data_IF_537732173881
#
_entry.id   IF_537732173881
#
_cell.length_a   1.000
_cell.length_b   1.000
_cell.length_c   1.000
_cell.angle_alpha   90.00
_cell.angle_beta   90.00
_cell.angle_gamma   90.00
#
_symmetry.space_group_name_H-M   'P 1'
#
loop_
_entity.id
_entity.type
_entity.pdbx_description
1 polymer ?
#
# COMPACT_ATOMS: atom_id res chain seq x y z
N UNK A 1 26.75 -10.80 10.02
CA UNK A 1 25.77 -11.06 9.28
C UNK A 1 24.81 -9.69 10.11
N UNK A 2 24.59 -8.66 8.44
CA UNK A 2 23.56 -7.13 8.75
C UNK A 2 22.76 -7.68 8.67
N UNK A 3 22.01 -7.52 9.41
CA UNK A 3 20.13 -7.97 10.06
C UNK A 3 19.64 -6.91 8.60
N UNK A 4 18.82 -7.31 7.80
CA UNK A 4 18.16 -6.27 7.09
C UNK A 4 16.96 -6.01 7.23
N UNK A 5 16.30 -5.00 7.80
CA UNK A 5 15.31 -4.39 8.43
C UNK A 5 14.18 -4.77 7.26
N UNK A 6 14.35 -4.32 5.93
CA UNK A 6 13.88 -5.08 4.96
C UNK A 6 14.03 -4.71 3.49
N UNK A 7 14.19 -6.06 2.95
CA UNK A 7 14.66 -6.60 1.35
C UNK A 7 13.66 -5.84 0.44
N UNK A 8 13.83 -4.97 -0.38
CA UNK A 8 12.96 -4.74 -1.38
C UNK A 8 12.70 -5.85 -2.82
N UNK A 9 11.16 -5.83 -2.75
CA UNK A 9 11.13 -6.47 -4.27
C UNK A 9 10.54 -5.70 -5.05
N UNK A 10 9.42 -6.12 -5.77
CA UNK A 10 8.60 -5.60 -6.94
C UNK A 10 7.50 -4.34 -6.13
N UNK A 11 7.43 -3.31 -6.85
CA UNK A 11 6.90 -1.95 -6.30
C UNK A 11 5.51 -1.57 -7.63
N UNK A 12 4.45 -1.47 -6.51
CA UNK A 12 3.47 -1.34 -7.45
C UNK A 12 2.51 0.07 -7.43
N UNK A 13 2.11 0.70 -8.09
CA UNK A 13 1.47 2.25 -7.80
C UNK A 13 -0.07 2.35 -7.96
N UNK A 14 -0.57 2.74 -7.27
CA UNK A 14 -2.24 3.91 -7.58
C UNK A 14 -2.44 5.10 -7.84
N UNK A 15 -2.49 5.96 -8.49
CA UNK A 15 -2.80 7.13 -8.61
C UNK A 15 -4.10 7.56 -8.00
N UNK A 16 -4.12 7.30 -6.66
CA UNK A 16 -5.66 7.56 -5.50
C UNK A 16 -5.85 8.80 -5.90
N UNK A 17 -7.40 8.57 -5.96
CA UNK A 17 -8.25 9.64 -6.19
C UNK A 17 -9.40 9.10 -5.24
N UNK A 18 -10.47 10.53 -5.33
CA UNK A 18 -11.61 10.14 -4.13
C UNK A 18 -12.58 8.12 -4.17
N UNK A 19 -12.07 8.00 -5.21
CA UNK A 19 -12.24 6.48 -5.90
C UNK A 19 -11.92 5.29 -5.38
N UNK A 20 -11.90 4.33 -4.86
CA UNK A 20 -10.95 3.47 -4.53
C UNK A 20 -10.62 3.00 -5.83
N UNK A 21 -9.00 2.68 -6.22
CA UNK A 21 -8.66 1.57 -6.90
C UNK A 21 -7.75 0.80 -6.79
N UNK A 22 -7.31 -0.65 -6.99
CA UNK A 22 -6.63 -1.73 -6.56
C UNK A 22 -5.57 -1.64 -7.67
N UNK A 23 -4.65 -2.46 -6.92
CA UNK A 23 -3.41 -3.16 -7.97
C UNK A 23 -2.91 -4.47 -7.27
N UNK A 24 -2.49 -4.95 -8.09
CA UNK A 24 -1.92 -6.31 -7.76
C UNK A 24 -0.57 -6.35 -6.96
N UNK A 25 -0.08 -6.50 -5.70
CA UNK A 25 0.94 -6.32 -5.04
C UNK A 25 1.90 -7.36 -5.90
N UNK A 26 2.87 -7.37 -6.77
CA UNK A 26 3.68 -8.43 -6.80
C UNK A 26 4.99 -8.53 -6.30
N UNK A 27 5.27 -10.23 -6.33
CA UNK A 27 6.28 -10.96 -5.37
C UNK A 27 5.62 -11.40 -4.20
N UNK A 28 6.24 -12.63 -3.94
CA UNK A 28 5.80 -13.20 -2.50
C UNK A 28 5.84 -12.62 -1.07
N UNK A 29 6.96 -11.70 -0.93
CA UNK A 29 7.48 -10.96 0.15
C UNK A 29 5.98 -10.97 1.25
N UNK A 30 6.54 -11.29 2.40
CA UNK A 30 5.67 -11.34 3.75
C UNK A 30 5.55 -9.98 3.84
N UNK A 31 6.07 -8.69 3.49
CA UNK A 31 6.33 -7.35 4.12
C UNK A 31 5.31 -6.66 2.96
N UNK A 32 4.77 -5.55 3.27
CA UNK A 32 5.14 -4.16 2.12
C UNK A 32 5.06 -3.30 2.91
N UNK A 33 5.79 -2.51 1.95
CA UNK A 33 6.32 -1.27 2.18
C UNK A 33 5.54 0.24 1.49
N UNK A 34 4.58 0.84 2.02
CA UNK A 34 3.58 1.52 1.62
C UNK A 34 3.91 2.92 1.93
N UNK A 35 4.27 3.93 0.53
CA UNK A 35 5.16 5.35 0.73
C UNK A 35 3.89 5.94 0.25
N UNK A 36 3.15 7.00 0.96
CA UNK A 36 2.46 7.93 0.76
C UNK A 36 3.42 9.48 0.34
N UNK A 37 3.93 9.42 -0.60
CA UNK A 37 4.76 10.75 -1.04
C UNK A 37 3.97 11.84 -1.40
N UNK A 38 2.74 11.72 -1.11
CA UNK A 38 1.59 13.21 -1.63
C UNK A 38 1.26 13.87 -0.56
N UNK A 39 0.07 14.59 -0.64
CA UNK A 39 0.02 15.72 0.27
C UNK A 39 -1.39 15.18 1.24
N UNK A 40 -2.30 14.53 0.75
CA UNK A 40 -3.38 13.78 1.61
C UNK A 40 -3.42 12.49 1.87
N UNK A 41 -4.08 12.30 3.40
CA UNK A 41 -4.28 10.96 3.93
C UNK A 41 -4.46 9.54 2.72
N UNK A 42 -4.19 8.84 2.38
CA UNK A 42 -4.71 7.75 2.45
C UNK A 42 -5.52 6.37 2.88
N UNK A 43 -6.17 5.99 2.58
CA UNK A 43 -7.35 4.92 3.11
C UNK A 43 -6.89 3.34 2.49
N UNK A 44 -5.99 2.75 2.88
CA UNK A 44 -5.56 1.47 2.12
C UNK A 44 -6.34 0.27 2.88
N UNK A 45 -6.78 -0.86 1.70
CA UNK A 45 -7.19 -2.40 2.11
C UNK A 45 -6.44 -3.22 1.58
N UNK A 46 -5.98 -4.16 2.51
CA UNK A 46 -5.36 -4.99 1.78
C UNK A 46 -6.37 -6.40 1.70
N UNK A 47 -6.06 -7.47 0.37
CA UNK A 47 -6.96 -8.68 -0.15
C UNK A 47 -6.38 -9.32 -1.30
N UNK A 48 -7.70 -10.50 -1.49
CA UNK A 48 -7.45 -11.58 -2.32
C UNK A 48 -8.42 -10.80 -3.71
N UNK A 49 -7.43 -10.24 -4.53
CA UNK A 49 -7.86 -10.47 -6.14
C UNK A 49 -8.38 -8.66 -6.21
N UNK A 50 -9.63 -8.48 -5.99
CA UNK A 50 -10.98 -6.67 -6.41
C UNK A 50 -10.73 -6.96 -4.52
N UNK A 51 -10.10 -5.64 -4.56
CA UNK A 51 -10.22 -4.92 -3.17
C UNK A 51 -11.20 -3.74 -3.27
N UNK A 52 -11.42 -3.13 -2.32
CA UNK A 52 -11.71 -1.78 -2.45
C UNK A 52 -11.87 -1.26 -1.09
N UNK A 53 -11.29 -0.11 -0.91
CA UNK A 53 -10.50 0.54 0.37
C UNK A 53 -12.13 1.18 0.44
N UNK A 54 -12.17 1.94 1.91
CA UNK A 54 -12.87 2.89 2.27
C UNK A 54 -12.39 3.33 3.43
N UNK A 55 -12.95 5.26 3.83
CA UNK A 55 -12.18 5.66 4.36
C UNK A 55 -12.24 5.34 6.03
N UNK A 56 -13.02 4.26 6.45
CA UNK A 56 -12.72 3.39 7.38
C UNK A 56 -11.96 2.43 7.82
N UNK A 57 -10.57 2.59 6.68
CA UNK A 57 -9.91 1.91 6.67
C UNK A 57 -7.92 2.29 7.32
N UNK A 58 -7.39 1.57 6.76
CA UNK A 58 -6.03 2.46 7.41
C UNK A 58 -5.51 3.26 6.86
N UNK A 59 -5.54 4.59 7.60
CA UNK A 59 -4.76 5.63 7.05
C UNK A 59 -3.44 5.69 7.21
N UNK A 60 -2.86 6.11 5.94
CA UNK A 60 -1.32 6.26 5.72
C UNK A 60 -1.24 7.89 5.26
N UNK A 61 -0.54 9.09 6.78
CA UNK A 61 -0.68 9.70 6.85
C UNK A 61 0.58 10.69 5.20
N UNK A 62 0.36 11.71 4.94
CA UNK A 62 1.31 12.21 4.22
C UNK A 62 2.80 12.24 4.44
N UNK A 63 3.37 12.28 3.44
CA UNK A 63 4.91 12.18 3.60
C UNK A 63 5.38 10.90 4.38
N UNK A 64 4.48 9.83 4.57
CA UNK A 64 4.83 9.22 5.78
C UNK A 64 5.13 7.43 4.90
N UNK A 65 6.19 7.06 5.64
CA UNK A 65 6.75 5.50 5.14
C UNK A 65 6.20 4.40 6.31
N UNK A 66 5.38 3.39 5.75
CA UNK A 66 4.63 2.09 6.96
C UNK A 66 4.83 1.29 6.18
N UNK A 67 5.50 0.29 7.26
CA UNK A 67 5.31 -1.62 6.66
C UNK A 67 4.83 -1.79 7.55
N UNK A 68 3.63 -2.92 6.38
CA UNK A 68 2.62 -3.92 6.59
C UNK A 68 3.21 -5.57 6.85
N UNK A 69 3.17 -6.33 7.42
CA UNK A 69 3.04 -7.73 7.33
C UNK A 69 1.87 -8.23 6.82
N UNK A 70 1.94 -9.11 5.66
CA UNK A 70 1.00 -9.53 4.89
C UNK A 70 0.94 -10.97 4.53
N UNK A 71 0.03 -11.98 4.35
CA UNK A 71 0.20 -12.76 3.53
C UNK A 71 -0.07 -12.98 2.48
N UNK A 72 1.14 -13.03 1.81
CA UNK A 72 1.05 -13.28 0.31
C UNK A 72 0.20 -13.87 -1.15
N UNK A 73 -0.39 -14.85 0.24
CA UNK A 73 -1.39 -15.58 -0.42
C UNK A 73 -2.63 -15.16 -0.24
N UNK A 74 -3.31 -14.57 0.61
CA UNK A 74 -4.61 -13.38 0.96
C UNK A 74 -4.47 -12.44 0.49
N UNK A 75 -3.54 -11.78 0.96
CA UNK A 75 -3.18 -10.28 0.37
C UNK A 75 -1.87 -9.76 -0.97
N UNK A 76 -2.91 -10.06 -2.36
CA UNK A 76 -2.45 -10.21 -3.29
C UNK A 76 -2.28 -8.96 -3.90
N UNK A 77 -3.30 -8.01 -3.99
CA UNK A 77 -4.31 -6.45 -3.85
C UNK A 77 -4.02 -5.88 -2.67
N UNK A 78 -3.64 -4.52 -3.40
CA UNK A 78 -3.52 -3.99 -2.25
C UNK A 78 -4.94 -2.68 -3.14
N UNK A 79 -5.93 -1.97 -2.41
CA UNK A 79 -6.65 -1.01 -2.49
C UNK A 79 -6.17 0.24 -2.23
N UNK A 80 -7.05 1.48 -2.82
CA UNK A 80 -6.59 3.06 -1.80
C UNK A 80 -7.50 3.97 -2.43
N UNK A 81 -7.87 4.76 -1.68
CA UNK A 81 -8.39 5.93 -2.11
C UNK A 81 -8.23 7.04 -0.82
N UNK A 82 -8.07 8.37 -1.50
CA UNK A 82 -8.19 9.53 -0.46
C UNK A 82 -9.87 10.15 0.11
N UNK A 83 -9.70 10.64 1.05
CA UNK A 83 -10.48 11.06 1.04
C UNK A 83 -11.10 12.51 0.66
N UNK A 84 -12.89 12.58 0.09
CA UNK A 84 -13.26 13.89 -0.50
C UNK A 84 -12.65 15.07 -0.58
N UNK A 85 -12.80 15.14 -1.90
CA UNK A 85 -12.21 16.79 -1.75
C UNK A 85 -10.57 16.94 -1.65
N UNK A 86 -10.09 16.13 -1.81
CA UNK A 86 -8.17 15.61 -1.81
C UNK A 86 -7.89 15.61 -3.22
N UNK A 87 -6.50 15.99 -3.51
CA UNK A 87 -5.97 15.74 -4.65
C UNK A 87 -5.61 14.77 -4.71
N UNK A 88 -5.63 14.38 -5.67
CA UNK A 88 -5.03 13.18 -6.57
C UNK A 88 -3.53 12.89 -6.11
N UNK A 89 -2.71 12.04 -5.94
CA UNK A 89 -1.47 11.65 -5.98
C UNK A 89 -0.83 10.42 -6.41
N UNK A 90 -0.01 9.88 -5.94
CA UNK A 90 0.75 8.20 -5.91
C UNK A 90 0.47 7.95 -4.67
N UNK A 91 0.50 7.18 -4.62
CA UNK A 91 1.15 6.16 -3.31
C UNK A 91 1.06 4.34 -3.54
N UNK A 92 2.45 3.85 -3.25
CA UNK A 92 3.52 2.95 -3.41
C UNK A 92 3.31 2.08 -2.75
N UNK A 93 3.35 0.66 -3.19
CA UNK A 93 3.33 -0.22 -2.97
C UNK A 93 4.56 -1.44 -2.94
N UNK A 94 5.43 -1.60 -2.03
CA UNK A 94 7.26 -2.20 -2.14
C UNK A 94 7.05 -3.29 -1.32
N UNK A 95 6.53 -4.72 -1.98
CA UNK A 95 6.82 -5.80 -1.57
C UNK A 95 8.20 -6.19 -0.93
N UNK A 96 8.18 -7.10 -0.13
CA UNK A 96 9.41 -7.66 0.50
C UNK A 96 9.55 -8.25 1.65
N UNK A 97 10.16 -8.54 2.30
CA UNK A 97 10.89 -9.12 3.81
C UNK A 97 12.07 -8.87 4.24
N UNK A 98 12.11 -9.28 5.60
CA UNK A 98 13.10 -8.80 6.58
C UNK A 98 12.49 -9.00 7.76
N UNK A 99 13.58 -8.80 8.59
CA UNK A 99 13.58 -9.41 10.11
C UNK A 99 13.30 -8.33 11.66
#
# INVERSE_FOLDING_TARGET
>A
MTVQAFAPGPTSSIAVSESSQSVLIGGDGAQVMVTNSGAAVVFIAFGQGSVTASVGDTPILPGSVQVFSRSPRMHTHAAALCAAGQSSHSIYFTSGGGI
#
